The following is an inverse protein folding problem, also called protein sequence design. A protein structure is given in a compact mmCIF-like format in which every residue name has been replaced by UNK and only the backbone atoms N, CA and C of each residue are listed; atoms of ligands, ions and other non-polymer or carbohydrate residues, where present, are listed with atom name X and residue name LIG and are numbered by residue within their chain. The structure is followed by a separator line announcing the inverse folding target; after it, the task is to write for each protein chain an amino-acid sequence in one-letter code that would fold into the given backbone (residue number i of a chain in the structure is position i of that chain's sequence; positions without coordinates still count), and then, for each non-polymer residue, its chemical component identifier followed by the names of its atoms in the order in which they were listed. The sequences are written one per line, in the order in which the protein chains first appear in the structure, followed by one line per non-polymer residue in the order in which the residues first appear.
data_IF_132816030323
#
_entry.id   IF_132816030323
#
_cell.length_a   1.000
_cell.length_b   1.000
_cell.length_c   1.000
_cell.angle_alpha   90.00
_cell.angle_beta   90.00
_cell.angle_gamma   90.00
#
_symmetry.space_group_name_H-M   'P 1'
#
loop_
_entity.id
_entity.type
_entity.pdbx_description
1 polymer ?
#
# COMPACT_ATOMS: atom_id res chain seq x y z
N UNK A 1 4.57 13.07 4.81
CA UNK A 1 4.55 11.58 4.59
C UNK A 1 3.90 11.00 4.93
N UNK A 2 2.98 9.52 4.29
CA UNK A 2 1.93 8.96 4.57
C UNK A 2 2.68 7.95 5.42
N UNK A 3 2.12 7.63 5.87
CA UNK A 3 2.76 6.47 7.03
C UNK A 3 1.93 4.70 6.76
N UNK A 4 2.70 4.02 6.10
CA UNK A 4 1.99 2.46 5.73
C UNK A 4 1.13 2.09 6.86
N UNK A 5 1.48 1.71 8.39
CA UNK A 5 1.04 1.27 9.26
C UNK A 5 -0.50 2.18 9.62
N UNK A 6 -0.45 3.73 9.49
CA UNK A 6 -1.53 4.79 9.76
C UNK A 6 -2.57 4.22 8.38
N UNK A 7 -2.33 4.42 7.36
CA UNK A 7 -2.94 4.23 6.25
C UNK A 7 -3.73 2.78 6.38
N UNK A 8 -3.10 2.03 6.63
CA UNK A 8 -3.04 0.55 6.61
C UNK A 8 -4.72 0.40 7.61
N UNK A 9 -3.93 0.98 8.88
CA UNK A 9 -5.68 0.77 9.90
C UNK A 9 -6.50 1.54 9.73
N UNK A 10 -6.57 3.07 8.67
CA UNK A 10 -7.78 3.68 8.93
C UNK A 10 -8.30 3.02 7.61
N UNK A 11 -7.96 2.86 6.20
CA UNK A 11 -8.48 2.23 5.25
C UNK A 11 -8.65 0.87 4.85
N UNK A 12 -7.96 -0.08 5.80
CA UNK A 12 -7.98 -1.91 5.49
C UNK A 12 -8.76 -2.18 7.38
N UNK A 13 -8.19 -1.72 8.57
CA UNK A 13 -8.25 -2.38 9.57
C UNK A 13 -9.82 -1.93 10.10
N UNK A 14 -10.05 -0.55 10.12
CA UNK A 14 -10.96 0.33 10.65
C UNK A 14 -12.07 0.57 9.79
N UNK A 15 -12.10 0.33 8.30
CA UNK A 15 -13.59 0.24 7.92
C UNK A 15 -14.25 -1.12 7.70
N UNK A 16 -13.51 -2.07 8.10
CA UNK A 16 -13.97 -3.26 7.93
C UNK A 16 -14.48 -4.21 8.94
N UNK A 17 -15.37 -4.46 9.67
CA UNK A 17 -15.81 -5.79 10.90
C UNK A 17 -15.64 -6.82 10.01
N UNK A 18 -14.32 -7.69 10.23
CA UNK A 18 -13.82 -9.04 10.50
C UNK A 18 -14.83 -9.99 11.22
N UNK A 19 -14.79 -11.11 10.42
CA UNK A 19 -16.05 -12.09 11.33
C UNK A 19 -14.58 -13.68 11.03
N UNK A 20 -13.45 -13.44 10.57
CA UNK A 20 -12.84 -14.83 10.31
C UNK A 20 -11.14 -13.96 10.19
N UNK A 21 -9.96 -14.67 10.65
CA UNK A 21 -8.52 -14.17 9.95
C UNK A 21 -8.46 -13.92 8.63
N UNK A 22 -9.01 -15.37 8.05
CA UNK A 22 -9.20 -15.51 6.84
C UNK A 22 -9.52 -14.34 5.77
N UNK A 23 -10.57 -13.85 6.33
CA UNK A 23 -10.75 -12.45 5.89
C UNK A 23 -10.04 -11.35 5.35
N UNK A 24 -9.40 -11.19 7.05
CA UNK A 24 -8.59 -10.42 7.32
C UNK A 24 -7.27 -10.67 6.39
N UNK A 25 -6.78 -11.49 5.99
CA UNK A 25 -5.42 -11.95 5.24
C UNK A 25 -6.24 -11.34 3.86
N UNK A 26 -7.11 -11.99 2.94
CA UNK A 26 -7.50 -11.74 1.62
C UNK A 26 -7.74 -10.04 1.40
N UNK A 27 -8.52 -9.25 2.36
CA UNK A 27 -8.84 -8.24 1.97
C UNK A 27 -7.30 -7.55 2.79
N UNK A 28 -6.06 -7.83 3.43
CA UNK A 28 -5.08 -7.55 3.64
C UNK A 28 -4.20 -7.20 2.12
N UNK A 29 -4.62 -8.74 1.65
CA UNK A 29 -3.19 -8.48 0.20
C UNK A 29 -4.07 -7.83 -1.04
N UNK A 30 -4.79 -7.47 -1.09
CA UNK A 30 -5.89 -6.41 -2.00
C UNK A 30 -5.51 -5.32 -1.90
N UNK A 31 -5.77 -5.22 -0.26
CA UNK A 31 -5.11 -3.37 0.09
C UNK A 31 -4.06 -3.16 -0.02
N UNK A 32 -2.80 -4.11 0.27
CA UNK A 32 -1.59 -4.23 0.03
C UNK A 32 -0.90 -3.82 -1.67
N UNK A 33 -2.15 -4.62 -2.41
CA UNK A 33 -1.86 -4.38 -3.90
C UNK A 33 -1.68 -3.15 -4.59
N UNK A 34 -3.13 -2.77 -3.71
CA UNK A 34 -3.38 -1.28 -4.52
C UNK A 34 -2.62 -0.42 -4.44
N UNK A 35 -2.27 -0.38 -2.65
CA UNK A 35 -1.48 0.57 -1.85
C UNK A 35 0.29 0.57 -2.83
N UNK A 36 0.46 -0.71 -3.42
CA UNK A 36 1.95 -0.66 -4.05
C UNK A 36 1.68 -0.45 -5.31
N UNK A 37 0.33 -0.27 -5.95
CA UNK A 37 0.56 0.05 -7.13
C UNK A 37 -0.08 1.80 -7.51
N UNK A 38 -0.60 2.08 -6.64
CA UNK A 38 -1.67 3.32 -6.92
C UNK A 38 -1.47 4.06 -6.08
N UNK A 39 -0.86 4.09 -5.39
CA UNK A 39 -0.97 5.01 -3.80
C UNK A 39 0.24 6.05 -3.91
N UNK A 40 0.23 7.32 -4.15
CA UNK A 40 0.67 8.03 -4.44
C UNK A 40 1.49 8.83 -2.97
N UNK A 41 2.93 8.80 -2.94
CA UNK A 41 3.58 9.07 -1.94
C UNK A 41 4.45 10.47 -2.14
N UNK A 42 3.93 11.25 -0.89
CA UNK A 42 4.82 12.52 -1.56
C UNK A 42 6.54 12.16 -1.08
N UNK A 43 6.61 11.39 -0.35
CA UNK A 43 8.23 11.18 0.32
C UNK A 43 9.09 10.17 -1.10
N UNK A 44 8.31 9.99 -2.36
CA UNK A 44 8.76 9.08 -3.31
C UNK A 44 8.17 10.27 -4.40
N UNK A 45 8.49 11.82 -4.60
CA UNK A 45 7.71 12.67 -5.25
C UNK A 45 6.30 12.45 -6.08
N UNK A 46 5.09 11.76 -5.19
CA UNK A 46 4.31 11.72 -5.74
C UNK A 46 3.95 9.99 -6.29
N UNK A 47 4.70 9.57 -6.42
CA UNK A 47 5.07 8.28 -7.23
C UNK A 47 4.65 7.16 -6.13
N UNK A 48 3.53 6.23 -6.35
CA UNK A 48 3.69 4.39 -5.88
C UNK A 48 4.53 4.36 -6.01
N UNK A 49 4.89 3.03 -4.87
CA UNK A 49 6.21 1.78 -4.70
C UNK A 49 6.18 1.38 -5.72
N UNK A 50 5.55 0.97 -6.63
CA UNK A 50 5.97 -0.29 -7.64
C UNK A 50 6.55 0.63 -8.45
N UNK A 51 6.10 1.93 -9.00
CA UNK A 51 6.70 2.90 -9.74
C UNK A 51 8.28 3.53 -9.83
N UNK A 52 7.80 3.62 -8.33
CA UNK A 52 9.24 4.20 -7.43
C UNK A 52 10.51 2.96 -7.72
N UNK A 53 10.26 1.62 -7.28
CA UNK A 53 11.04 0.89 -7.57
C UNK A 53 11.42 0.76 -9.32
N UNK A 54 10.67 0.57 -9.71
CA UNK A 54 10.62 0.11 -11.19
C UNK A 54 11.65 1.06 -11.71
N UNK A 55 11.75 2.62 -11.40
CA UNK A 55 12.36 3.90 -11.64
C UNK A 55 13.75 3.62 -11.20
N UNK A 56 13.84 3.14 -9.63
CA UNK A 56 14.99 2.78 -9.06
C UNK A 56 15.95 1.66 -10.12
N UNK A 57 15.04 0.73 -10.51
CA UNK A 57 15.69 -0.46 -11.58
C UNK A 57 16.41 0.67 -12.61
N UNK A 58 15.41 0.90 -13.39
CA UNK A 58 16.44 1.76 -14.51
C UNK A 58 17.30 2.71 -14.80
N UNK A 59 16.94 3.43 -13.44
CA UNK A 59 18.29 4.30 -13.20
C UNK A 59 19.75 3.95 -12.58
N UNK A 60 19.46 2.36 -12.53
CA UNK A 60 20.73 1.88 -11.50
C UNK A 60 21.33 0.51 -13.08
N UNK A 61 21.27 0.67 -14.44
CA UNK A 61 21.45 0.11 -15.57
C UNK A 61 22.02 1.51 -16.42
#
# INVERSE_FOLDING_TARGET
MKRLNRTYREDALDAHLFESLEQVRILSDEWMDDYNRFHPHQSLAGLAPATFAKKLKMDKV
#
